data_IF_905306804729
#
_entry.id   IF_905306804729
#
_cell.length_a   1.000
_cell.length_b   1.000
_cell.length_c   1.000
_cell.angle_alpha   90.00
_cell.angle_beta   90.00
_cell.angle_gamma   90.00
#
_symmetry.space_group_name_H-M   'P 1'
#
loop_
_entity.id
_entity.type
_entity.pdbx_description
1 polymer ?
#
# COMPACT_ATOMS: atom_id res chain seq x y z
N UNK A 1 -8.36 -23.76 -19.80
CA UNK A 1 -7.77 -23.41 -18.85
C UNK A 1 -7.93 -22.86 -17.92
N UNK A 2 -8.04 -22.85 -16.52
CA UNK A 2 -8.77 -21.79 -15.55
C UNK A 2 -7.15 -21.34 -15.27
N UNK A 3 -7.23 -20.12 -15.80
CA UNK A 3 -5.77 -19.55 -15.17
C UNK A 3 -5.54 -19.38 -13.33
N UNK A 4 -4.86 -20.57 -13.06
CA UNK A 4 -4.37 -20.58 -11.70
C UNK A 4 -3.55 -19.40 -11.03
N UNK A 5 -4.84 -17.62 -11.02
CA UNK A 5 -3.92 -16.32 -10.28
C UNK A 5 -3.74 -17.22 -9.34
N UNK A 6 -2.00 -16.89 -8.99
CA UNK A 6 -1.67 -16.84 -7.76
C UNK A 6 -2.78 -16.35 -6.77
N UNK A 7 -3.42 -16.56 -5.84
CA UNK A 7 -4.48 -15.61 -5.06
C UNK A 7 -3.53 -14.06 -4.62
N UNK A 8 -2.59 -14.03 -4.61
CA UNK A 8 -1.90 -13.45 -3.99
C UNK A 8 -0.39 -12.74 -4.35
N UNK A 9 -0.88 -12.00 -5.12
CA UNK A 9 0.11 -10.70 -5.67
C UNK A 9 0.72 -9.98 -4.94
N UNK A 10 1.77 -9.05 -4.41
CA UNK A 10 2.43 -7.97 -3.40
C UNK A 10 1.31 -7.03 -4.58
N UNK A 11 0.75 -6.30 -3.70
CA UNK A 11 0.42 -5.24 -3.83
C UNK A 11 0.48 -3.79 -3.26
N UNK A 12 1.20 -3.26 -4.14
CA UNK A 12 1.59 -1.89 -3.55
C UNK A 12 0.95 -0.62 -4.06
N UNK A 13 0.45 0.09 -2.81
CA UNK A 13 0.06 1.99 -3.62
C UNK A 13 1.50 2.76 -3.33
N UNK A 14 1.14 3.07 -4.54
CA UNK A 14 2.64 4.16 -4.68
C UNK A 14 1.53 5.40 -4.93
N UNK A 15 1.70 6.71 -3.99
CA UNK A 15 1.30 7.97 -4.16
C UNK A 15 2.63 8.97 -3.99
N UNK A 16 2.03 9.75 -5.65
CA UNK A 16 2.90 10.92 -6.10
C UNK A 16 2.03 11.56 -7.48
N UNK A 17 1.77 12.74 -6.86
CA UNK A 17 1.35 13.64 -7.96
C UNK A 17 2.17 13.92 -8.78
N UNK A 18 3.73 14.20 -9.00
CA UNK A 18 4.42 14.35 -10.26
C UNK A 18 4.50 12.90 -10.97
N UNK A 19 4.01 11.86 -10.81
CA UNK A 19 4.85 10.73 -11.64
C UNK A 19 4.71 11.05 -13.17
N UNK A 20 4.04 11.82 -13.91
CA UNK A 20 3.99 12.40 -15.38
C UNK A 20 4.76 13.04 -15.86
N UNK A 21 5.37 13.57 -14.38
CA UNK A 21 6.58 15.02 -15.18
C UNK A 21 7.35 14.40 -15.26
N UNK A 22 8.39 15.55 -15.87
CA UNK A 22 9.83 14.91 -17.36
C UNK A 22 11.29 15.18 -16.30
N UNK A 23 11.15 15.89 -14.78
CA UNK A 23 12.52 15.56 -14.03
C UNK A 23 13.06 14.45 -13.76
N UNK A 24 13.99 14.36 -13.26
CA UNK A 24 14.58 13.48 -12.43
C UNK A 24 13.71 12.46 -11.93
N UNK A 25 13.53 13.38 -10.23
CA UNK A 25 12.71 12.28 -9.45
C UNK A 25 11.34 11.56 -10.70
N UNK A 26 10.28 12.03 -11.28
CA UNK A 26 9.64 10.80 -11.95
C UNK A 26 10.21 10.64 -12.92
N UNK A 27 11.25 10.75 -13.28
CA UNK A 27 12.07 9.61 -13.87
C UNK A 27 12.08 8.41 -13.40
N UNK A 28 13.03 8.56 -11.80
CA UNK A 28 13.40 7.58 -11.11
C UNK A 28 12.10 6.82 -10.03
N UNK A 29 11.34 7.51 -10.14
CA UNK A 29 9.92 6.62 -9.40
C UNK A 29 9.20 6.09 -10.53
N UNK A 30 8.75 6.20 -12.24
CA UNK A 30 8.87 5.66 -12.37
C UNK A 30 9.46 3.88 -13.37
N UNK A 31 10.87 4.51 -12.65
CA UNK A 31 11.84 3.30 -13.05
C UNK A 31 11.56 2.18 -11.92
N UNK A 32 11.21 2.80 -10.71
CA UNK A 32 11.37 1.96 -9.74
C UNK A 32 9.72 1.36 -9.85
N UNK A 33 8.80 2.43 -10.17
CA UNK A 33 7.51 1.59 -10.75
C UNK A 33 7.50 -0.17 -11.79
N UNK A 34 8.34 0.65 -12.71
CA UNK A 34 8.76 -0.81 -13.43
C UNK A 34 9.19 -1.87 -13.18
N UNK A 35 10.32 -1.39 -12.03
CA UNK A 35 11.18 -2.62 -11.42
C UNK A 35 10.42 -3.61 -10.45
N UNK A 36 9.39 -2.79 -9.78
CA UNK A 36 8.14 -3.47 -8.91
C UNK A 36 7.39 -4.13 -9.84
N UNK A 37 6.88 -3.97 -10.92
CA UNK A 37 6.17 -4.99 -11.92
C UNK A 37 7.17 -6.40 -12.60
N UNK A 38 7.70 -5.79 -13.04
CA UNK A 38 9.39 -7.18 -13.60
C UNK A 38 9.40 -7.71 -12.06
N UNK A 39 9.33 -7.86 -11.14
CA UNK A 39 8.94 -8.76 -9.64
C UNK A 39 8.23 -8.84 -9.40
N UNK A 40 6.99 -8.62 -10.58
CA UNK A 40 5.98 -9.45 -10.16
C UNK A 40 4.51 -8.93 -9.03
N UNK A 41 4.88 -7.37 -9.26
CA UNK A 41 4.35 -6.78 -7.84
C UNK A 41 3.46 -5.98 -8.36
N UNK A 42 2.09 -6.04 -8.23
CA UNK A 42 0.94 -5.16 -9.06
C UNK A 42 0.87 -3.70 -8.23
N UNK A 43 1.45 -2.74 -9.10
CA UNK A 43 1.66 -0.96 -8.71
C UNK A 43 0.46 -0.43 -8.77
N UNK A 44 -0.27 0.06 -7.72
CA UNK A 44 -1.41 1.14 -8.18
C UNK A 44 -1.17 2.30 -7.78
N UNK A 45 -0.97 3.06 -8.71
CA UNK A 45 -0.51 4.74 -8.19
C UNK A 45 -2.03 5.69 -8.08
N UNK A 46 -1.36 6.83 -7.01
CA UNK A 46 -2.82 7.70 -6.79
C UNK A 46 -1.68 9.00 -6.85
N UNK A 47 -2.28 9.86 -7.74
CA UNK A 47 -1.83 10.76 -7.89
C UNK A 47 -1.98 11.99 -7.18
N UNK A 48 -2.48 11.66 -5.84
CA UNK A 48 -3.20 12.88 -4.61
C UNK A 48 -3.33 12.07 -3.46
N UNK A 49 -3.15 12.68 -2.58
CA UNK A 49 -3.60 11.82 -0.98
C UNK A 49 -4.91 11.88 -0.55
N UNK A 50 -5.94 12.81 -1.00
CA UNK A 50 -7.15 12.23 -0.79
C UNK A 50 -7.79 10.73 -1.27
N UNK A 51 -7.42 10.86 -2.89
CA UNK A 51 -7.30 9.21 -3.87
C UNK A 51 -6.79 8.11 -2.97
N UNK A 52 -5.27 8.25 -1.83
CA UNK A 52 -4.94 7.45 -1.73
C UNK A 52 -5.36 7.13 -0.23
N UNK A 53 -6.07 8.03 0.63
CA UNK A 53 -6.67 7.32 1.64
C UNK A 53 -8.22 6.24 0.81
N UNK A 54 -8.88 7.30 -0.16
CA UNK A 54 -10.33 6.40 -0.59
C UNK A 54 -9.61 5.10 -1.14
N UNK A 55 -8.26 4.77 -1.83
CA UNK A 55 -8.01 4.21 -1.71
C UNK A 55 -7.53 2.09 -0.77
N UNK A 56 -7.15 2.90 0.30
CA UNK A 56 -6.11 2.24 1.28
C UNK A 56 -7.82 1.71 2.06
N UNK A 57 -8.73 2.68 2.20
CA UNK A 57 -10.37 2.40 2.98
C UNK A 57 -10.66 1.03 2.11
N UNK A 58 -10.80 1.41 0.93
CA UNK A 58 -11.57 0.42 -0.50
C UNK A 58 -10.95 -0.57 -0.14
N UNK A 59 -9.34 -1.01 -0.41
CA UNK A 59 -8.81 -1.89 -1.01
C UNK A 59 -8.00 -2.27 -0.25
N UNK A 60 -8.46 -3.71 1.01
CA UNK A 60 -7.44 -4.46 2.29
C UNK A 60 -6.49 -4.91 1.62
N UNK A 61 -6.42 -5.12 -0.28
CA UNK A 61 -5.26 -6.05 -0.59
C UNK A 61 -4.45 -5.66 -0.64
N UNK A 62 -3.92 -4.03 -0.46
CA UNK A 62 -2.59 -3.01 -0.79
C UNK A 62 -1.92 -3.57 0.78
N UNK A 63 -0.50 -3.52 0.56
CA UNK A 63 0.19 -4.71 1.68
C UNK A 63 1.53 -3.35 2.13
N UNK A 64 1.40 -2.55 1.14
CA UNK A 64 2.49 -1.01 1.16
C UNK A 64 2.05 0.31 0.79
N UNK A 65 2.83 1.29 0.89
CA UNK A 65 2.42 2.42 0.73
C UNK A 65 3.70 2.90 0.22
N UNK A 66 4.11 3.22 -0.67
CA UNK A 66 5.22 4.05 -1.16
C UNK A 66 4.47 5.47 -1.19
N UNK A 67 5.28 6.58 -0.61
CA UNK A 67 4.52 7.63 -0.45
C UNK A 67 5.81 8.94 -0.92
N UNK A 68 5.31 9.43 -1.94
CA UNK A 68 6.31 10.82 -2.15
C UNK A 68 5.80 12.17 -2.11
N UNK A 69 6.56 13.04 -1.21
CA UNK A 69 5.78 14.08 -0.81
C UNK A 69 6.93 15.36 -1.91
N UNK A 70 6.11 16.61 -2.25
CA UNK A 70 6.48 17.48 -1.79
C UNK A 70 6.30 18.05 -0.86
N UNK A 71 8.21 18.42 -0.08
CA UNK A 71 8.78 18.58 1.38
C UNK A 71 8.37 20.02 1.15
N UNK A 72 8.53 20.53 0.16
CA UNK A 72 8.73 22.18 0.41
C UNK A 72 7.22 22.74 0.80
N UNK A 73 6.52 21.79 0.56
CA UNK A 73 5.13 21.96 0.53
C UNK A 73 4.34 21.66 2.08
N UNK A 74 4.51 22.88 3.00
CA UNK A 74 3.66 22.78 4.47
C UNK A 74 2.27 21.88 4.21
N UNK A 75 1.20 22.23 3.79
CA UNK A 75 -0.15 21.95 3.46
C UNK A 75 0.30 20.48 3.11
N UNK A 76 1.41 19.70 2.08
CA UNK A 76 1.34 18.48 1.67
C UNK A 76 1.85 17.58 2.71
N UNK A 77 2.76 18.37 3.71
CA UNK A 77 2.96 17.01 4.66
C UNK A 77 2.11 17.43 5.64
N UNK A 78 1.27 18.14 6.18
CA UNK A 78 0.67 17.89 6.88
C UNK A 78 -1.03 17.06 6.52
N UNK A 79 -1.41 17.14 5.64
CA UNK A 79 -2.49 16.46 4.57
C UNK A 79 -1.53 14.86 4.92
N UNK A 80 -0.59 14.57 4.31
CA UNK A 80 0.08 13.18 4.16
C UNK A 80 0.31 12.67 5.66
N UNK A 81 0.61 13.62 7.13
CA UNK A 81 0.26 13.25 8.46
C UNK A 81 -1.12 12.74 8.96
N UNK A 82 -1.95 13.23 8.20
CA UNK A 82 -3.52 12.68 8.23
C UNK A 82 -3.73 11.85 7.98
N UNK A 83 -3.44 11.74 6.49
CA UNK A 83 -3.52 10.13 5.91
C UNK A 83 -2.82 8.93 6.78
N UNK A 84 -1.02 9.09 6.97
CA UNK A 84 -0.69 8.40 7.80
C UNK A 84 -1.45 8.16 9.14
N UNK A 85 -1.85 8.95 9.63
CA UNK A 85 -2.54 8.98 10.92
C UNK A 85 -3.75 7.74 11.01
N UNK A 86 -4.37 7.63 9.85
CA UNK A 86 -5.60 7.14 9.57
C UNK A 86 -5.42 5.53 9.27
N UNK A 87 -4.18 5.57 8.53
CA UNK A 87 -3.80 4.54 8.12
C UNK A 87 -3.42 3.81 9.63
N UNK A 88 -2.53 4.21 10.38
CA UNK A 88 -1.79 3.50 11.72
C UNK A 88 -3.03 3.36 12.53
N UNK A 89 -3.95 3.86 12.58
CA UNK A 89 -5.19 3.78 13.42
C UNK A 89 -5.68 2.10 12.69
N UNK A 90 -5.67 2.16 11.18
CA UNK A 90 -6.54 1.08 10.76
C UNK A 90 -5.29 -0.05 10.26
N UNK A 91 -4.49 0.04 10.36
CA UNK A 91 -2.81 -1.15 9.78
C UNK A 91 -1.85 -0.51 10.26
N UNK A 92 -1.36 -0.73 11.80
CA UNK A 92 -0.31 -0.11 12.12
C UNK A 92 1.41 -0.54 11.67
N UNK A 93 1.14 -2.23 11.31
CA UNK A 93 1.85 -2.94 10.77
C UNK A 93 2.54 -2.76 9.36
N UNK A 94 1.50 -2.26 8.53
CA UNK A 94 1.58 -2.39 7.33
C UNK A 94 2.57 -1.54 6.63
N UNK A 95 3.81 -2.04 5.88
CA UNK A 95 5.04 -1.18 5.60
C UNK A 95 4.62 0.03 4.54
N UNK A 96 5.26 1.24 4.96
CA UNK A 96 5.20 2.64 4.85
C UNK A 96 6.57 3.34 4.23
N UNK A 97 6.93 3.24 2.96
CA UNK A 97 8.39 3.69 2.56
C UNK A 97 8.18 5.57 2.57
N UNK A 98 8.77 6.11 2.72
CA UNK A 98 9.21 7.61 2.34
C UNK A 98 9.97 7.78 1.14
N UNK A 99 9.71 8.39 0.37
CA UNK A 99 10.47 8.63 -1.20
C UNK A 99 10.64 9.66 -1.08
N UNK A 100 11.97 10.61 -0.75
CA UNK A 100 12.84 11.59 -1.02
C UNK A 100 13.75 11.86 -1.68
N UNK A 101 13.25 13.20 -2.80
CA UNK A 101 14.50 13.31 -3.35
C UNK A 101 15.37 14.41 -2.92
N UNK A 102 15.28 14.58 -1.36
CA UNK A 102 16.85 15.21 -0.39
C UNK A 102 17.19 14.09 -0.06
N UNK A 103 18.59 14.92 0.61
CA UNK A 103 19.42 14.37 0.73
C UNK A 103 19.32 13.97 2.52
N UNK A 104 18.80 14.89 3.14
CA UNK A 104 18.61 14.94 4.88
C UNK A 104 17.21 14.48 4.95
N UNK A 105 17.15 13.72 6.19
CA UNK A 105 15.81 12.95 6.67
C UNK A 105 15.34 14.07 7.58
N UNK A 106 15.92 15.15 8.33
CA UNK A 106 16.05 16.50 8.91
C UNK A 106 14.97 17.56 8.28
N UNK A 107 14.68 17.01 7.10
CA UNK A 107 13.91 18.49 6.61
C UNK A 107 12.64 17.78 6.58
N UNK A 108 12.40 16.41 6.93
CA UNK A 108 11.29 16.01 6.65
C UNK A 108 10.37 16.06 8.39
N UNK A 109 8.93 16.75 8.59
CA UNK A 109 8.35 16.93 9.66
C UNK A 109 8.50 15.49 10.46
N UNK A 110 8.80 15.48 12.06
CA UNK A 110 8.83 14.32 12.75
C UNK A 110 7.68 13.44 12.88
N UNK A 111 6.98 13.95 12.80
CA UNK A 111 5.45 13.22 12.71
C UNK A 111 4.70 12.73 11.69
N UNK A 112 5.45 12.86 10.77
CA UNK A 112 5.94 12.15 9.38
C UNK A 112 6.74 10.85 9.58
N UNK A 113 8.07 11.66 10.09
CA UNK A 113 9.15 10.04 10.29
C UNK A 113 8.54 9.45 11.12
N UNK A 114 8.17 9.32 12.15
CA UNK A 114 7.59 8.69 13.34
C UNK A 114 6.52 7.60 13.05
N UNK A 115 5.65 8.05 11.45
CA UNK A 115 4.29 7.05 11.08
C UNK A 115 4.93 5.56 9.88
N UNK A 116 6.44 6.52 9.02
CA UNK A 116 6.62 5.75 8.12
C UNK A 116 8.18 4.59 8.94
N UNK A 117 8.11 3.71 8.50
CA UNK A 117 8.84 2.47 8.27
C UNK A 117 10.39 2.40 7.77
N UNK A 118 10.21 3.54 6.82
CA UNK A 118 11.68 3.76 6.49
C UNK A 118 11.62 4.94 5.44
N UNK A 119 12.95 5.29 5.14
CA UNK A 119 13.52 6.68 4.30
C UNK A 119 14.17 6.04 3.15
N UNK A 120 13.73 6.41 1.76
CA UNK A 120 14.08 6.02 0.79
C UNK A 120 14.31 7.28 -0.15
N UNK A 121 15.77 7.56 -0.38
CA UNK A 121 16.16 8.60 -1.53
C UNK A 121 16.64 7.82 -2.77
N UNK A 122 15.17 8.61 -3.50
CA UNK A 122 15.06 7.97 -4.70
C UNK A 122 16.18 8.50 -6.06
N UNK A 123 16.68 9.03 -5.46
CA UNK A 123 17.92 9.72 -6.91
C UNK A 123 19.06 9.74 -6.49
N UNK A 124 19.70 8.40 -5.37
CA UNK A 124 20.67 7.93 -4.47
C UNK A 124 20.76 6.94 -5.45
N UNK A 125 19.54 6.23 -4.82
CA UNK A 125 19.42 4.57 -4.06
C UNK A 125 19.04 3.81 -5.91
N UNK A 126 19.49 2.79 -6.05
CA UNK A 126 19.35 1.86 -7.61
C UNK A 126 17.95 1.61 -6.97
N UNK A 127 17.25 1.28 -8.39
CA UNK A 127 15.62 0.69 -8.36
C UNK A 127 15.63 -0.92 -7.94
N UNK A 128 16.93 -1.33 -8.23
CA UNK A 128 16.69 -2.69 -7.54
C UNK A 128 17.05 -2.90 -5.98
N UNK A 129 17.57 -1.83 -6.04
CA UNK A 129 18.20 -1.87 -4.06
C UNK A 129 16.87 -1.45 -3.85
N UNK A 130 16.25 -0.38 -3.77
CA UNK A 130 15.06 0.08 -2.89
C UNK A 130 13.83 -0.76 -3.54
N UNK A 131 13.58 -1.51 -4.69
CA UNK A 131 12.89 -3.08 -5.03
C UNK A 131 13.02 -4.11 -4.08
N UNK A 132 14.12 -4.10 -3.89
CA UNK A 132 14.87 -5.50 -2.65
C UNK A 132 14.31 -5.40 -0.98
N UNK A 133 14.40 -3.85 -0.82
CA UNK A 133 14.14 -3.18 0.30
C UNK A 133 12.60 -3.72 0.22
N UNK A 134 11.56 -3.37 -0.54
CA UNK A 134 10.39 -3.16 -0.75
C UNK A 134 9.76 -3.95 -0.48
N UNK A 135 10.31 -5.57 -1.24
CA UNK A 135 9.91 -6.87 -1.26
C UNK A 135 10.26 -7.25 -0.24
N UNK A 136 11.00 -7.30 0.79
CA UNK A 136 11.69 -7.66 1.87
C UNK A 136 10.97 -7.59 3.05
N UNK A 137 10.43 -5.89 3.43
CA UNK A 137 9.35 -5.56 4.19
C UNK A 137 8.08 -6.49 4.20
N UNK A 138 7.67 -6.46 2.66
CA UNK A 138 5.92 -6.48 2.37
C UNK A 138 5.89 -8.42 2.64
N UNK A 139 6.90 -9.22 2.30
CA UNK A 139 6.82 -10.60 2.65
C UNK A 139 6.88 -10.37 4.34
N UNK A 140 7.68 -10.08 4.98
CA UNK A 140 7.94 -9.92 6.37
C UNK A 140 6.30 -9.60 6.97
N UNK A 141 5.81 -8.67 6.76
CA UNK A 141 4.23 -8.49 6.96
C UNK A 141 3.43 -9.27 6.68
N UNK A 142 3.21 -9.72 5.49
CA UNK A 142 2.38 -10.96 4.53
C UNK A 142 3.31 -12.06 5.49
N UNK A 143 4.20 -12.59 5.96
CA UNK A 143 4.06 -13.81 6.50
C UNK A 143 3.66 -13.92 7.98
N UNK A 144 3.94 -12.59 8.74
CA UNK A 144 3.98 -12.59 10.35
C UNK A 144 2.63 -11.78 10.79
N UNK A 145 2.29 -10.83 9.94
CA UNK A 145 0.87 -9.93 10.61
C UNK A 145 0.11 -10.29 9.57
N UNK A 146 -0.25 -10.66 8.31
CA UNK A 146 -1.38 -10.76 7.47
C UNK A 146 -2.64 -12.11 8.01
N UNK A 147 -1.38 -13.11 8.41
CA UNK A 147 -2.11 -14.73 8.79
C UNK A 147 -3.18 -14.55 9.76
N UNK A 148 -3.12 -14.05 11.04
CA UNK A 148 -3.92 -13.59 12.04
C UNK A 148 -5.44 -12.98 11.14
N UNK A 149 -5.12 -11.84 10.57
CA UNK A 149 -6.25 -11.10 10.21
C UNK A 149 -6.94 -11.98 9.19
N UNK A 150 -6.51 -12.44 8.22
CA UNK A 150 -6.91 -13.66 7.53
C UNK A 150 -8.10 -14.79 8.04
N UNK A 151 -7.04 -15.42 8.89
CA UNK A 151 -8.23 -15.88 9.96
C UNK A 151 -9.07 -15.35 10.38
N UNK A 152 -9.27 -14.22 10.92
CA UNK A 152 -10.29 -13.14 11.42
C UNK A 152 -11.43 -13.21 10.41
N UNK A 153 -11.35 -12.91 9.08
CA UNK A 153 -11.96 -12.13 8.12
C UNK A 153 -12.48 -14.03 7.51
N UNK A 154 -11.71 -14.94 7.44
CA UNK A 154 -11.90 -16.45 6.84
C UNK A 154 -13.09 -16.56 7.46
N UNK A 155 -13.07 -16.36 9.10
CA UNK A 155 -14.14 -16.85 10.11
C UNK A 155 -15.41 -15.82 9.73
N UNK A 156 -15.09 -14.74 9.55
CA UNK A 156 -16.39 -13.83 9.34
C UNK A 156 -17.05 -14.09 8.05
N UNK A 157 -16.54 -14.26 6.96
CA UNK A 157 -16.85 -14.55 6.08
C UNK A 157 -17.68 -15.85 5.90
N UNK A 158 -16.98 -16.58 6.38
CA UNK A 158 -18.08 -18.06 7.09
C UNK A 158 -19.29 -17.98 7.84
N UNK A 159 -19.17 -17.26 8.31
CA UNK A 159 -20.32 -17.13 8.91
C UNK A 159 -21.89 -16.45 8.68
N UNK A 160 -20.84 -15.50 7.58
CA UNK A 160 -22.12 -14.72 6.74
C UNK A 160 -22.46 -15.18 5.80
N UNK A 161 -21.94 -16.82 5.20
CA UNK A 161 -22.38 -17.36 3.92
C UNK A 161 -23.38 -18.59 4.93
N UNK A 162 -23.58 -19.31 6.03
CA UNK A 162 -24.27 -19.88 6.13
C UNK A 162 -25.98 -18.73 6.78
N UNK A 163 -25.87 -17.58 6.33
CA UNK A 163 -26.94 -17.05 6.77
C UNK A 163 -27.93 -17.02 5.34
N UNK A 164 -27.34 -16.81 4.27
CA UNK A 164 -28.17 -17.00 3.00
C UNK A 164 -28.95 -18.31 2.42
N UNK A 165 -28.49 -19.29 2.85
CA UNK A 165 -28.81 -20.47 3.04
C UNK A 165 -29.55 -21.14 3.57
N UNK A 166 -30.72 -21.04 3.65
CA UNK A 166 -32.29 -21.05 4.08
C UNK A 166 -32.99 -21.57 3.28
N UNK A 167 -33.47 -22.90 2.21
CA UNK A 167 -34.33 -22.66 1.63
C UNK A 167 -35.65 -22.85 1.42
N UNK A 168 -36.64 -22.14 1.84
CA UNK A 168 -38.26 -22.30 2.33
C UNK A 168 -38.75 -23.60 1.87
N UNK A 169 -38.72 -24.51 2.31
CA UNK A 169 -39.88 -25.25 2.09
C UNK A 169 -41.16 -24.77 2.72
N UNK A 170 -41.42 -24.94 1.28
CA UNK A 170 -42.90 -24.79 1.12
C UNK A 170 -43.75 -25.88 0.59
N UNK A 171 -43.97 -26.65 1.29
CA UNK A 171 -45.04 -28.12 1.49
C UNK A 171 -46.31 -27.84 0.88
N UNK A 172 -46.35 -27.94 -0.75
CA UNK A 172 -47.94 -28.03 -0.90
C UNK A 172 -48.43 -29.45 -0.47
N UNK A 173 -49.69 -29.43 -0.21
CA UNK A 173 -50.46 -30.48 0.38
C UNK A 173 -51.41 -30.27 -0.78
N UNK A 174 -52.51 -30.91 -1.39
CA UNK A 174 -53.67 -31.37 -1.83
C UNK A 174 -54.75 -31.16 -0.92
#
# INVERSE_FOLDING_TARGET
MIDKEHPFKIKVLMVYEGINGNNATSRAVRTLKEELENQDVKVVVSENLADAEALISADPTIQCLLLKLDEKSQTCCQHAGEVLEVLRQRNKDMPVFLLSSRTMASEVPADILDKVNDFIWILEDTADFITGRILAATKRYREFILPPMFKALAQFAAVHEYSWHTPGHTGGTA
#
